data_IF_820059570519
#
_entry.id   IF_820059570519
#
_cell.length_a   1.000
_cell.length_b   1.000
_cell.length_c   1.000
_cell.angle_alpha   90.00
_cell.angle_beta   90.00
_cell.angle_gamma   90.00
#
_symmetry.space_group_name_H-M   'P 1'
#
loop_
_entity.id
_entity.type
_entity.pdbx_description
1 polymer ?
#
# COMPACT_ATOMS: atom_id res chain seq x y z
N UNK A 1 0.61 -30.47 0.80
CA UNK A 1 -0.14 -31.10 0.12
C UNK A 1 -1.57 -30.05 -0.12
N UNK A 2 -1.96 -30.21 -1.24
CA UNK A 2 -3.55 -29.35 -1.52
C UNK A 2 -3.70 -30.86 -1.48
N UNK A 3 -5.15 -30.68 -0.34
CA UNK A 3 -6.09 -32.00 -0.07
C UNK A 3 -7.47 -31.80 -1.03
N UNK A 4 -8.02 -30.85 -1.21
CA UNK A 4 -9.39 -30.21 -1.32
C UNK A 4 -9.32 -28.90 -1.75
N UNK A 5 -10.28 -28.49 -2.17
CA UNK A 5 -10.37 -27.16 -3.16
C UNK A 5 -11.96 -26.97 -3.53
N UNK A 6 -12.48 -25.77 -2.54
CA UNK A 6 -14.32 -25.53 -3.09
C UNK A 6 -14.48 -24.69 -3.56
N UNK A 7 -14.20 -23.80 -4.79
CA UNK A 7 -14.21 -22.64 -5.35
C UNK A 7 -15.32 -21.70 -4.36
N UNK A 8 -14.66 -20.39 -4.62
CA UNK A 8 -15.40 -19.10 -3.61
C UNK A 8 -15.78 -19.79 -1.82
N UNK A 9 -15.27 -21.10 -1.65
CA UNK A 9 -15.54 -21.05 -0.40
C UNK A 9 -14.14 -21.64 0.42
N UNK A 10 -13.08 -22.44 0.17
CA UNK A 10 -12.21 -22.78 0.90
C UNK A 10 -11.36 -23.93 0.18
N UNK A 11 -9.62 -23.66 0.80
CA UNK A 11 -9.23 -24.72 0.37
C UNK A 11 -8.47 -25.83 1.61
N UNK A 12 -8.50 -26.65 1.55
CA UNK A 12 -7.54 -27.51 2.44
C UNK A 12 -6.36 -28.20 2.22
N UNK A 13 -5.30 -27.97 3.21
CA UNK A 13 -3.83 -28.33 3.05
C UNK A 13 -3.66 -29.15 4.07
N UNK A 14 -3.12 -30.58 3.74
CA UNK A 14 -2.65 -31.68 4.59
C UNK A 14 -1.15 -31.80 4.63
N UNK A 15 -0.66 -32.01 6.01
CA UNK A 15 0.99 -32.20 6.24
C UNK A 15 1.08 -33.01 5.51
N UNK A 16 2.44 -33.12 4.44
CA UNK A 16 3.44 -34.18 3.48
C UNK A 16 3.86 -35.14 4.63
N UNK A 17 3.45 -36.44 4.93
CA UNK A 17 3.78 -37.12 6.26
C UNK A 17 5.46 -38.00 5.26
N UNK A 18 5.72 -37.46 4.03
CA UNK A 18 6.78 -38.05 3.17
C UNK A 18 7.78 -36.66 3.01
N UNK A 19 7.79 -35.72 3.53
CA UNK A 19 8.42 -34.47 3.15
C UNK A 19 10.38 -34.92 3.70
N UNK A 20 10.87 -34.80 2.85
CA UNK A 20 12.27 -35.26 3.08
C UNK A 20 13.28 -33.92 4.59
N UNK A 21 12.36 -32.78 4.61
CA UNK A 21 12.86 -31.71 5.67
C UNK A 21 12.18 -32.24 7.25
N UNK A 22 12.50 -31.03 7.64
CA UNK A 22 11.55 -30.86 9.10
C UNK A 22 9.89 -30.78 8.45
N UNK A 23 9.39 -32.07 9.99
CA UNK A 23 7.66 -31.83 9.73
C UNK A 23 7.15 -31.01 10.39
N UNK A 24 6.13 -30.59 9.33
CA UNK A 24 5.18 -29.35 10.20
C UNK A 24 4.75 -29.96 11.55
N UNK A 25 4.49 -29.12 12.39
CA UNK A 25 3.46 -29.26 13.93
C UNK A 25 2.41 -29.23 13.23
N UNK A 26 2.36 -28.26 12.58
CA UNK A 26 0.56 -28.58 12.01
C UNK A 26 0.24 -29.40 11.11
N UNK A 27 -1.22 -30.29 10.94
CA UNK A 27 -1.67 -31.15 10.57
C UNK A 27 -2.49 -30.88 9.03
N UNK A 28 -3.18 -30.06 9.77
CA UNK A 28 -4.13 -29.26 8.52
C UNK A 28 -4.38 -27.99 8.20
N UNK A 29 -4.40 -27.36 7.47
CA UNK A 29 -4.69 -25.79 7.26
C UNK A 29 -6.05 -25.56 6.80
N UNK A 30 -6.91 -25.16 6.91
CA UNK A 30 -7.91 -24.30 6.03
C UNK A 30 -8.27 -23.43 5.42
N UNK A 31 -7.79 -22.96 4.80
CA UNK A 31 -7.80 -21.74 3.73
C UNK A 31 -9.13 -21.35 3.39
N UNK A 32 -10.11 -20.57 3.85
CA UNK A 32 -11.18 -19.94 3.99
C UNK A 32 -11.25 -18.80 2.74
N UNK A 33 -11.75 -18.61 1.93
CA UNK A 33 -11.92 -17.58 1.12
C UNK A 33 -13.07 -16.55 1.44
N UNK A 34 -12.77 -15.28 1.50
CA UNK A 34 -12.88 -14.03 2.49
C UNK A 34 -12.67 -12.68 1.72
N UNK A 35 -13.12 -12.32 0.74
CA UNK A 35 -13.08 -11.47 0.26
C UNK A 35 -12.59 -9.86 0.89
N UNK A 36 -13.27 -9.88 1.97
CA UNK A 36 -13.91 -8.25 2.77
C UNK A 36 -12.93 -8.82 3.35
N UNK A 37 -12.29 -7.57 3.85
CA UNK A 37 -11.28 -7.27 4.95
C UNK A 37 -12.23 -7.29 6.29
N UNK A 38 -13.11 -6.56 6.15
CA UNK A 38 -14.03 -6.24 7.59
C UNK A 38 -14.71 -7.63 7.79
N UNK A 39 -15.26 -8.22 7.08
CA UNK A 39 -15.55 -9.93 7.31
C UNK A 39 -14.60 -10.89 7.13
N UNK A 40 -13.05 -10.35 7.49
CA UNK A 40 -12.06 -11.67 8.02
C UNK A 40 -11.87 -10.66 8.98
N UNK A 41 -11.91 -9.84 9.41
CA UNK A 41 -11.92 -9.05 10.78
C UNK A 41 -12.93 -9.89 11.75
N UNK A 42 -14.44 -9.65 11.74
CA UNK A 42 -15.50 -10.27 12.08
C UNK A 42 -15.15 -12.21 12.16
N UNK A 43 -15.01 -12.44 11.11
CA UNK A 43 -14.70 -13.95 11.29
C UNK A 43 -13.50 -14.33 12.60
N UNK A 44 -12.41 -13.29 12.66
CA UNK A 44 -11.51 -13.72 13.64
C UNK A 44 -12.01 -13.40 14.83
N UNK A 45 -12.79 -12.38 15.19
CA UNK A 45 -13.55 -12.07 16.87
C UNK A 45 -14.72 -12.90 16.55
N UNK A 46 -15.13 -13.83 15.80
CA UNK A 46 -15.99 -14.36 16.52
C UNK A 46 -15.18 -16.04 16.60
N UNK A 47 -14.08 -16.06 16.12
CA UNK A 47 -13.11 -17.30 16.51
C UNK A 47 -13.49 -18.56 14.88
N UNK A 48 -14.16 -17.70 14.41
CA UNK A 48 -14.15 -18.51 12.99
C UNK A 48 -12.62 -19.26 12.15
N UNK A 49 -12.12 -17.95 12.29
CA UNK A 49 -10.48 -18.58 11.52
C UNK A 49 -9.73 -18.32 13.17
N UNK A 50 -8.66 -19.30 13.22
CA UNK A 50 -7.32 -19.10 13.96
C UNK A 50 -6.07 -17.67 13.46
N UNK A 51 -6.33 -17.37 12.31
CA UNK A 51 -4.63 -16.82 11.75
C UNK A 51 -5.10 -16.07 10.84
N UNK A 52 -4.91 -14.75 10.37
CA UNK A 52 -4.83 -13.90 9.76
C UNK A 52 -3.35 -13.03 8.95
N UNK A 53 -2.57 -13.93 8.33
CA UNK A 53 -1.57 -13.52 7.95
C UNK A 53 -1.68 -12.99 6.43
N UNK A 54 -1.03 -11.28 6.17
CA UNK A 54 -1.05 -10.89 4.61
C UNK A 54 -0.55 -9.52 4.89
N UNK A 55 -0.47 -8.38 4.16
CA UNK A 55 -0.11 -7.21 4.04
C UNK A 55 -0.90 -6.41 4.92
N UNK A 56 -1.13 -5.02 4.51
CA UNK A 56 -1.83 -3.38 4.63
C UNK A 56 -2.89 -4.21 4.71
N UNK A 57 -3.34 -4.38 3.34
CA UNK A 57 -4.88 -4.69 3.03
C UNK A 57 -5.62 -5.79 3.78
N UNK A 58 -4.83 -7.19 4.47
CA UNK A 58 -5.54 -7.84 5.39
C UNK A 58 -6.63 -7.73 6.12
N UNK A 59 -7.25 -6.67 6.90
CA UNK A 59 -8.17 -6.06 7.79
C UNK A 59 -8.44 -4.37 7.93
N UNK A 60 -9.23 -3.76 8.36
CA UNK A 60 -9.05 -2.88 8.56
C UNK A 60 -8.10 -2.27 9.73
N UNK A 61 -7.42 -1.15 9.08
CA UNK A 61 -6.36 -1.12 10.03
C UNK A 61 -6.53 0.04 11.40
N UNK A 62 -7.62 0.57 11.56
CA UNK A 62 -8.14 0.25 12.91
C UNK A 62 -8.52 -0.41 13.50
N UNK A 63 -9.00 -1.63 13.27
CA UNK A 63 -9.61 -2.86 13.26
C UNK A 63 -8.43 -3.30 14.01
N UNK A 64 -6.88 -3.64 13.51
CA UNK A 64 -5.95 -4.01 13.96
C UNK A 64 -5.46 -3.34 14.91
N UNK A 65 -5.36 -1.75 14.79
CA UNK A 65 -4.92 -1.00 16.05
C UNK A 65 -5.95 -1.58 17.36
N UNK A 66 -7.05 -1.72 17.18
CA UNK A 66 -8.06 -2.28 18.33
C UNK A 66 -7.60 -3.33 18.39
N UNK A 67 -7.14 -4.58 17.67
CA UNK A 67 -6.88 -5.53 18.32
C UNK A 67 -5.24 -5.70 18.92
N UNK A 68 -4.81 -4.81 18.67
CA UNK A 68 -3.01 -4.75 19.44
C UNK A 68 -3.74 -4.76 20.84
N UNK A 69 -4.70 -3.74 20.94
CA UNK A 69 -4.89 -3.40 22.63
C UNK A 69 -5.62 -4.35 23.00
N UNK A 70 -6.26 -5.64 23.16
CA UNK A 70 -7.36 -6.15 23.32
C UNK A 70 -6.34 -7.61 23.64
N UNK A 71 -6.34 -7.66 25.29
CA UNK A 71 -5.38 -9.21 25.86
C UNK A 71 -5.62 -10.20 25.05
N UNK A 72 -7.33 -10.29 24.76
CA UNK A 72 -7.43 -11.72 23.84
C UNK A 72 -7.24 -12.37 23.06
N UNK A 73 -6.42 -11.38 22.32
CA UNK A 73 -5.96 -11.48 20.81
C UNK A 73 -4.22 -11.50 20.71
N UNK A 74 -3.83 -11.67 19.60
CA UNK A 74 -2.44 -11.71 19.79
C UNK A 74 -1.71 -10.84 18.43
N UNK A 75 -2.05 -9.73 18.19
CA UNK A 75 -1.03 -8.78 16.46
C UNK A 75 0.50 -9.06 16.48
N UNK A 76 1.12 -9.05 15.49
CA UNK A 76 2.69 -8.29 15.53
C UNK A 76 2.34 -7.92 14.05
N UNK A 77 3.35 -7.04 13.98
CA UNK A 77 3.76 -6.45 12.68
C UNK A 77 5.08 -6.62 12.20
N UNK A 78 5.42 -6.77 11.43
CA UNK A 78 6.63 -6.96 10.24
C UNK A 78 7.49 -5.67 10.79
N UNK A 79 9.06 -5.82 10.21
CA UNK A 79 9.55 -4.15 9.42
C UNK A 79 8.94 -4.76 8.23
N UNK A 80 9.03 -3.18 7.44
CA UNK A 80 8.65 -3.13 6.20
C UNK A 80 9.28 -4.25 4.82
N UNK A 81 8.74 -4.58 4.04
CA UNK A 81 8.81 -5.87 3.64
C UNK A 81 8.87 -5.33 1.73
N UNK A 82 7.96 -4.24 1.51
CA UNK A 82 8.19 -3.59 -0.13
C UNK A 82 7.75 -2.34 0.31
N UNK A 83 7.45 -1.66 -1.19
CA UNK A 83 7.28 -0.22 -1.47
C UNK A 83 6.02 0.56 -1.49
N UNK A 84 4.81 0.39 -1.03
CA UNK A 84 3.11 1.12 -1.76
C UNK A 84 3.63 2.71 -2.58
N UNK A 85 3.30 2.26 -3.66
CA UNK A 85 3.20 3.61 -4.19
C UNK A 85 2.61 3.62 -5.54
N UNK A 86 1.96 5.04 -6.22
CA UNK A 86 1.81 5.26 -7.23
C UNK A 86 2.57 5.26 -8.66
N UNK A 87 2.57 4.59 -9.57
CA UNK A 87 3.19 4.51 -11.25
C UNK A 87 2.80 6.15 -11.65
N UNK A 88 3.25 6.71 -11.86
CA UNK A 88 2.52 8.07 -13.18
C UNK A 88 3.66 7.40 -14.34
N UNK A 89 1.87 7.46 -14.95
CA UNK A 89 2.33 7.38 -16.65
C UNK A 89 3.37 8.77 -17.30
N UNK A 90 4.68 8.35 -17.57
CA UNK A 90 5.18 9.36 -18.45
C UNK A 90 4.83 9.79 -19.97
N UNK A 91 3.81 8.74 -20.64
CA UNK A 91 3.49 8.45 -21.69
C UNK A 91 1.93 9.04 -22.07
N UNK A 92 1.31 9.56 -21.02
CA UNK A 92 0.11 10.08 -21.62
C UNK A 92 -0.02 11.55 -20.19
N UNK A 93 -0.43 12.39 -20.91
CA UNK A 93 -0.81 13.77 -20.90
C UNK A 93 -1.80 13.38 -19.42
N UNK A 94 -1.80 14.42 -18.26
CA UNK A 94 -0.77 15.33 -17.92
C UNK A 94 0.55 14.98 -17.62
N UNK A 95 0.74 13.42 -17.00
CA UNK A 95 1.88 12.96 -16.22
C UNK A 95 3.10 12.81 -16.98
N UNK A 96 2.91 12.68 -18.51
CA UNK A 96 4.10 13.18 -19.47
C UNK A 96 4.74 13.89 -19.36
N UNK A 97 4.13 15.23 -18.25
CA UNK A 97 5.46 16.47 -18.25
C UNK A 97 6.34 16.31 -16.76
N UNK A 98 7.15 15.98 -17.11
CA UNK A 98 8.41 16.22 -15.93
C UNK A 98 8.15 16.68 -14.93
N UNK A 99 7.67 18.38 -14.83
CA UNK A 99 7.19 18.99 -13.93
C UNK A 99 6.04 18.65 -13.25
N UNK A 100 4.49 17.98 -13.89
CA UNK A 100 3.46 17.79 -13.39
C UNK A 100 4.44 16.57 -12.48
N UNK A 101 4.98 15.44 -12.55
CA UNK A 101 5.34 14.39 -12.11
C UNK A 101 6.04 14.75 -10.55
N UNK A 102 6.88 15.68 -11.27
CA UNK A 102 7.71 16.01 -9.59
C UNK A 102 6.53 17.03 -8.80
N UNK A 103 5.84 18.26 -9.37
CA UNK A 103 4.95 18.41 -8.24
C UNK A 103 3.84 17.61 -7.65
N UNK A 104 3.72 16.47 -8.06
CA UNK A 104 2.71 15.45 -7.71
C UNK A 104 3.44 14.88 -6.18
N UNK A 105 4.98 14.64 -6.06
CA UNK A 105 5.65 14.47 -5.50
C UNK A 105 5.45 15.03 -4.26
N UNK A 106 5.85 16.37 -4.51
CA UNK A 106 5.41 17.51 -3.52
C UNK A 106 4.62 17.59 -2.80
N UNK A 107 3.13 17.26 -3.18
CA UNK A 107 2.20 17.80 -3.38
C UNK A 107 1.08 16.58 -1.79
N UNK A 108 2.03 15.79 -1.95
CA UNK A 108 1.11 14.17 -0.72
C UNK A 108 1.77 14.51 0.59
N UNK A 109 1.27 14.65 1.53
CA UNK A 109 1.69 14.72 3.37
C UNK A 109 1.43 13.00 3.06
N UNK A 110 2.56 12.56 3.06
CA UNK A 110 2.43 11.35 3.22
C UNK A 110 2.53 10.76 4.99
N UNK A 111 3.04 11.52 5.89
CA UNK A 111 2.96 11.01 7.15
C UNK A 111 1.39 11.69 7.63
N UNK A 112 0.68 12.48 7.13
CA UNK A 112 -0.90 12.61 7.24
C UNK A 112 -1.16 11.70 6.89
N UNK A 113 -1.00 10.79 5.60
CA UNK A 113 -1.54 9.50 5.14
C UNK A 113 -1.54 8.70 6.08
N UNK A 114 -0.46 8.31 6.07
CA UNK A 114 -0.37 7.30 7.34
C UNK A 114 -0.40 7.26 8.60
N UNK A 115 -0.23 8.38 9.56
CA UNK A 115 -0.87 8.43 10.48
C UNK A 115 -2.17 8.45 10.39
N UNK A 116 -3.06 8.89 9.55
CA UNK A 116 -4.52 8.89 9.60
C UNK A 116 -5.58 7.79 9.12
N UNK A 117 -4.55 7.23 7.77
CA UNK A 117 -5.44 6.44 6.96
C UNK A 117 -4.56 4.57 7.48
N UNK A 118 -3.37 5.03 7.84
CA UNK A 118 -2.75 3.84 8.17
C UNK A 118 -2.44 3.81 9.63
N UNK A 119 -3.11 4.53 10.33
CA UNK A 119 -3.55 4.03 11.86
C UNK A 119 -2.02 4.41 12.50
N UNK A 120 -1.13 5.21 11.54
CA UNK A 120 0.57 4.78 12.06
C UNK A 120 1.04 3.80 12.24
N UNK A 121 0.65 2.19 11.24
CA UNK A 121 1.06 1.19 10.96
C UNK A 121 2.36 0.98 10.56
N UNK A 122 2.43 2.03 9.14
CA UNK A 122 3.46 2.20 8.27
C UNK A 122 4.45 3.06 8.37
N UNK A 123 5.46 3.15 7.34
CA UNK A 123 6.78 4.26 7.38
C UNK A 123 6.52 5.17 6.37
N UNK A 124 6.91 5.84 6.03
CA UNK A 124 7.07 7.18 4.93
C UNK A 124 7.75 6.27 3.87
N UNK A 125 7.67 6.29 3.07
CA UNK A 125 8.74 6.12 1.95
C UNK A 125 8.79 7.26 1.33
N UNK A 126 10.27 7.50 0.96
CA UNK A 126 10.95 8.87 -0.39
C UNK A 126 11.53 7.81 -1.53
N UNK A 127 11.40 6.62 -1.61
CA UNK A 127 12.73 6.44 -2.57
C UNK A 127 11.96 5.25 -3.21
N UNK A 128 11.53 4.90 -4.32
CA UNK A 128 11.18 3.71 -5.06
C UNK A 128 11.38 2.30 -4.26
N UNK A 129 12.71 1.96 -3.97
CA UNK A 129 12.97 1.09 -2.63
C UNK A 129 13.66 1.85 -1.45
N UNK A 130 12.98 1.12 -0.55
CA UNK A 130 14.15 1.78 0.76
C UNK A 130 15.56 1.34 0.69
N UNK A 131 16.41 2.37 1.57
CA UNK A 131 17.68 2.54 2.13
C UNK A 131 18.23 1.06 2.08
N UNK A 132 17.62 -0.08 3.11
CA UNK A 132 17.75 -1.16 3.22
C UNK A 132 17.56 -2.46 2.26
N UNK A 133 16.86 -2.19 1.09
CA UNK A 133 16.79 -3.13 0.01
C UNK A 133 18.43 -3.54 -0.77
N UNK A 134 19.06 -4.40 -1.23
CA UNK A 134 20.25 -4.52 -1.33
C UNK A 134 20.35 -3.48 -2.87
N UNK A 135 21.60 -2.28 -3.10
CA UNK A 135 21.68 -2.17 -3.83
C UNK A 135 20.88 -0.50 -3.79
N UNK A 136 20.16 -0.37 -3.28
CA UNK A 136 19.05 0.72 -3.13
C UNK A 136 19.82 2.11 -2.33
N UNK A 137 20.72 1.77 -1.09
CA UNK A 137 21.06 3.02 -0.53
C UNK A 137 22.13 3.85 -1.05
N UNK A 138 22.04 4.59 -2.36
CA UNK A 138 22.87 5.36 -3.37
C UNK A 138 22.59 7.28 -3.02
N UNK A 139 22.00 7.60 -1.35
CA UNK A 139 22.04 8.71 -0.77
C UNK A 139 21.31 9.79 -2.09
N UNK A 140 19.91 9.15 -2.95
CA UNK A 140 18.87 9.64 -2.96
C UNK A 140 18.14 10.99 -2.47
N UNK A 141 17.71 12.00 -2.64
CA UNK A 141 17.34 13.10 -1.67
C UNK A 141 15.53 13.12 -2.04
N UNK A 142 15.29 12.96 -0.81
CA UNK A 142 13.49 12.82 -0.67
C UNK A 142 12.94 13.97 -1.46
N UNK A 143 12.02 13.80 -2.11
CA UNK A 143 11.25 14.60 -2.47
C UNK A 143 9.87 15.02 -0.96
N UNK A 144 10.19 15.91 -0.22
CA UNK A 144 9.28 16.01 0.97
C UNK A 144 8.04 16.82 0.71
N UNK A 145 7.31 16.67 1.60
CA UNK A 145 5.44 17.74 1.56
C UNK A 145 5.95 19.11 1.36
N UNK A 146 5.82 19.71 0.29
CA UNK A 146 5.73 20.76 0.19
C UNK A 146 4.88 21.67 -1.14
N UNK A 147 3.46 21.91 -0.59
CA UNK A 147 2.87 22.29 -1.73
C UNK A 147 3.24 23.43 -1.91
N UNK A 148 3.74 24.41 -1.62
CA UNK A 148 4.54 25.75 -2.34
C UNK A 148 4.89 25.52 -3.27
N UNK A 149 5.95 24.11 -3.39
CA UNK A 149 7.04 24.17 -4.64
C UNK A 149 6.04 23.13 -5.52
N UNK A 150 5.47 22.29 -5.00
CA UNK A 150 4.60 21.89 -5.98
C UNK A 150 3.51 23.16 -6.95
N UNK A 151 3.01 23.35 -6.38
CA UNK A 151 2.37 25.26 -7.03
C UNK A 151 3.14 25.72 -8.24
N UNK A 152 4.17 26.24 -7.50
CA UNK A 152 5.29 26.68 -8.25
C UNK A 152 5.94 26.50 -9.30
N UNK A 153 6.14 24.80 -9.68
CA UNK A 153 6.58 23.97 -10.51
C UNK A 153 5.42 23.74 -11.32
N UNK A 154 3.92 23.89 -11.42
CA UNK A 154 2.55 23.65 -11.86
C UNK A 154 2.80 25.18 -12.63
N UNK A 155 2.80 26.40 -12.04
CA UNK A 155 2.94 27.45 -12.81
C UNK A 155 4.06 27.97 -14.28
N UNK A 156 5.35 27.75 -13.12
CA UNK A 156 6.62 26.97 -14.50
C UNK A 156 6.46 26.42 -15.00
N UNK A 157 5.88 25.54 -15.55
CA UNK A 157 4.94 24.79 -16.37
C UNK A 157 4.25 25.37 -17.17
N UNK A 158 3.50 26.40 -17.45
CA UNK A 158 2.13 26.74 -17.68
C UNK A 158 1.23 26.78 -16.75
N UNK A 159 1.29 26.01 -16.26
CA UNK A 159 -0.28 25.12 -15.68
C UNK A 159 -1.08 25.96 -14.65
N UNK A 160 -1.75 27.27 -14.64
CA UNK A 160 -2.15 28.28 -14.15
C UNK A 160 -3.24 28.17 -13.45
N UNK A 161 -4.01 28.77 -12.36
CA UNK A 161 -5.24 28.69 -11.66
C UNK A 161 -6.26 29.77 -12.52
N UNK A 162 -7.31 29.85 -13.30
CA UNK A 162 -8.20 30.59 -14.00
C UNK A 162 -8.70 31.22 -12.74
N UNK A 163 -9.17 32.47 -12.71
CA UNK A 163 -9.62 33.61 -11.78
C UNK A 163 -11.20 32.70 -11.57
N UNK A 164 -11.43 32.45 -10.27
CA UNK A 164 -12.53 31.99 -9.70
C UNK A 164 -12.36 30.31 -9.93
N UNK A 165 -11.60 29.73 -10.45
CA UNK A 165 -11.45 27.97 -10.41
C UNK A 165 -9.99 27.98 -9.43
N UNK A 166 -10.76 26.40 -9.02
CA UNK A 166 -9.49 25.92 -8.27
C UNK A 166 -8.59 24.93 -9.21
N UNK A 167 -8.92 24.59 -10.21
CA UNK A 167 -8.45 23.57 -11.25
C UNK A 167 -7.48 24.02 -11.93
N UNK A 168 -5.74 23.82 -12.33
CA UNK A 168 -5.43 24.52 -13.38
C UNK A 168 -5.67 24.45 -14.29
N UNK A 169 -5.23 25.16 -15.38
CA UNK A 169 -5.74 24.76 -16.61
C UNK A 169 -4.26 25.34 -17.85
N UNK A 170 -3.89 24.35 -18.54
CA UNK A 170 -2.68 24.56 -19.95
C UNK A 170 -3.49 24.81 -20.98
N UNK A 171 -3.05 25.75 -21.43
CA UNK A 171 -3.44 26.04 -22.95
C UNK A 171 -2.58 25.01 -24.28
N UNK A 172 -3.23 23.80 -24.59
CA UNK A 172 -2.16 22.99 -25.19
C UNK A 172 -1.79 24.05 -26.26
N UNK A 173 -0.39 23.82 -27.14
CA UNK A 173 0.20 24.85 -28.17
C UNK A 173 -0.77 24.22 -29.60
N UNK A 174 -1.40 24.91 -29.85
CA UNK A 174 -1.60 25.17 -31.33
C UNK A 174 -1.19 23.69 -31.88
N UNK A 175 -1.66 22.57 -32.40
CA UNK A 175 -0.83 21.30 -32.94
C UNK A 175 -0.63 22.71 -34.51
N UNK A 176 0.74 22.36 -34.71
CA UNK A 176 1.39 22.28 -36.02
C UNK A 176 1.45 21.59 -36.79
N UNK A 177 0.13 21.91 -38.36
CA UNK A 177 -0.22 21.07 -38.87
C UNK A 177 0.75 20.22 -39.44
#
# INVERSE_FOLDING_TARGET
MLKESKLNQYDVLVRNDRYWGEKPQIEKITVKVIPDPTTRAVAFETGDIDLLYGNEGLLPLDTFDRFSHNPAYRTQLSRPIETVMLALNSAKAPTNELAVREALNFAVNKKSLIDNALYGTQQVADTLFAPTVPYADIGLTPRRYDPQQAKALLENAGWVLPAGKDIREKKRPAAAR
#
